data_IF_967939540418
#
_entry.id   IF_967939540418
#
_cell.length_a   1.000
_cell.length_b   1.000
_cell.length_c   1.000
_cell.angle_alpha   90.00
_cell.angle_beta   90.00
_cell.angle_gamma   90.00
#
_symmetry.space_group_name_H-M   'P 1'
#
loop_
_entity.id
_entity.type
_entity.pdbx_description
1 polymer ?
#
# COMPACT_ATOMS: atom_id res chain seq x y z
N UNK A 1 -17.36 3.36 -12.60
CA UNK A 1 -16.47 4.60 -13.93
C UNK A 1 -15.83 5.84 -12.98
N UNK A 2 -16.62 6.15 -12.00
CA UNK A 2 -16.32 7.55 -11.22
C UNK A 2 -14.82 8.30 -10.56
N UNK A 3 -14.42 6.90 -9.74
CA UNK A 3 -13.25 7.00 -8.88
C UNK A 3 -12.28 7.31 -9.88
N UNK A 4 -11.51 6.65 -11.37
CA UNK A 4 -10.02 7.25 -11.67
C UNK A 4 -10.70 8.40 -13.13
N UNK A 5 -12.12 9.14 -13.08
CA UNK A 5 -12.52 9.95 -13.37
C UNK A 5 -12.29 11.15 -12.68
N UNK A 6 -12.34 11.09 -11.27
CA UNK A 6 -11.79 12.28 -10.31
C UNK A 6 -10.22 11.85 -9.79
N UNK A 7 -10.11 11.20 -10.09
CA UNK A 7 -8.20 11.05 -9.15
C UNK A 7 -7.35 11.23 -10.41
N UNK A 8 -7.49 9.95 -11.55
CA UNK A 8 -6.77 9.87 -12.55
C UNK A 8 -7.15 9.27 -13.77
N UNK A 9 -7.05 9.65 -14.68
CA UNK A 9 -7.48 9.30 -15.72
C UNK A 9 -6.69 7.86 -16.13
N UNK A 10 -7.65 6.39 -16.91
CA UNK A 10 -7.31 5.40 -17.03
C UNK A 10 -6.28 4.59 -18.01
N UNK A 11 -5.62 5.85 -18.87
CA UNK A 11 -4.60 6.21 -19.44
C UNK A 11 -3.60 6.28 -18.53
N UNK A 12 -3.73 7.55 -18.04
CA UNK A 12 -2.65 8.06 -16.68
C UNK A 12 -2.37 6.59 -15.68
N UNK A 13 -3.23 6.26 -15.41
CA UNK A 13 -2.95 4.84 -14.60
C UNK A 13 -2.21 4.22 -15.32
N UNK A 14 -2.55 3.78 -16.89
CA UNK A 14 -1.88 2.19 -17.08
C UNK A 14 -0.33 2.90 -17.44
N UNK A 15 -0.30 4.07 -17.45
CA UNK A 15 1.37 5.21 -17.68
C UNK A 15 2.01 4.45 -16.65
N UNK A 16 1.15 4.60 -15.70
CA UNK A 16 1.78 4.95 -14.33
C UNK A 16 2.32 3.45 -13.44
N UNK A 17 1.66 2.53 -13.86
CA UNK A 17 1.63 0.90 -14.10
C UNK A 17 3.12 0.41 -15.13
N UNK A 18 2.83 1.07 -16.34
CA UNK A 18 3.91 0.65 -16.84
C UNK A 18 5.64 1.07 -15.99
N UNK A 19 5.59 2.39 -15.83
CA UNK A 19 6.85 2.85 -15.36
C UNK A 19 7.06 1.72 -14.18
N UNK A 20 6.17 1.84 -13.55
CA UNK A 20 6.19 1.29 -11.72
C UNK A 20 7.34 -0.52 -12.70
N UNK A 21 6.71 -0.71 -13.61
CA UNK A 21 7.28 -2.26 -13.99
C UNK A 21 8.50 -2.10 -14.84
N UNK A 22 8.83 -0.94 -15.59
CA UNK A 22 9.59 -0.96 -15.65
C UNK A 22 11.00 -0.67 -14.69
N UNK A 23 10.61 0.40 -13.59
CA UNK A 23 11.55 0.91 -12.60
C UNK A 23 11.65 -0.14 -11.52
N UNK A 24 11.72 -1.31 -11.42
CA UNK A 24 11.35 -2.31 -10.53
C UNK A 24 12.49 -2.06 -9.22
N UNK A 25 12.41 -1.06 -8.79
CA UNK A 25 13.08 -0.26 -7.52
C UNK A 25 12.34 -1.00 -6.43
N UNK A 26 13.35 -2.09 -5.81
CA UNK A 26 13.14 -2.97 -4.66
C UNK A 26 13.59 -1.74 -3.73
N UNK A 27 12.70 -1.58 -2.63
CA UNK A 27 13.13 -0.50 -1.69
C UNK A 27 14.04 -1.54 -0.53
N UNK A 28 13.94 -2.52 -0.50
CA UNK A 28 15.07 -3.27 0.56
C UNK A 28 14.72 -3.61 1.49
N UNK A 29 14.81 -3.09 2.94
CA UNK A 29 14.35 -3.32 4.24
C UNK A 29 13.59 -2.13 4.32
N UNK A 30 13.56 -0.99 3.44
CA UNK A 30 12.59 0.30 4.09
C UNK A 30 11.37 -0.16 4.62
N UNK A 31 10.87 0.12 5.71
CA UNK A 31 8.98 -0.52 5.98
C UNK A 31 8.40 0.25 5.10
N UNK A 32 7.59 -0.94 4.59
CA UNK A 32 6.38 -0.54 3.49
C UNK A 32 5.18 -0.51 4.91
N UNK A 33 3.87 -0.08 5.10
CA UNK A 33 2.35 -0.29 5.20
C UNK A 33 1.91 -0.18 4.34
N UNK A 34 0.73 -0.66 3.30
CA UNK A 34 -0.34 -0.65 2.43
C UNK A 34 -1.53 -0.95 3.47
N UNK A 35 -2.51 0.30 2.96
CA UNK A 35 -3.64 0.35 3.87
C UNK A 35 -4.60 0.24 2.43
N UNK A 36 -5.69 -0.33 2.85
CA UNK A 36 -6.78 -0.70 1.66
C UNK A 36 -8.43 -0.10 2.32
N UNK A 37 -8.91 0.47 1.67
CA UNK A 37 -10.75 0.12 2.38
C UNK A 37 -11.41 -0.85 2.18
N UNK A 38 -12.00 -1.30 2.82
CA UNK A 38 -12.60 -2.36 3.06
C UNK A 38 -14.12 -2.38 2.23
N UNK A 39 -14.28 -1.02 2.62
CA UNK A 39 -15.67 -1.06 1.74
C UNK A 39 -15.58 -0.38 0.52
N UNK A 40 -16.42 -0.93 -0.80
CA UNK A 40 -16.03 -0.13 -1.97
C UNK A 40 -17.29 0.46 -2.40
N UNK A 41 -17.71 1.66 -3.09
CA UNK A 41 -18.27 1.19 -4.37
C UNK A 41 -18.76 1.14 -5.53
N UNK A 42 -17.11 0.36 -6.08
CA UNK A 42 -17.19 -0.22 -7.32
C UNK A 42 -17.42 -1.49 -7.21
N UNK A 43 -18.23 -1.72 -8.68
CA UNK A 43 -18.75 -2.95 -9.05
C UNK A 43 -17.46 -4.39 -8.17
N UNK A 44 -17.95 -5.29 -7.86
CA UNK A 44 -16.89 -6.08 -7.36
C UNK A 44 -15.47 -6.75 -7.59
N UNK A 45 -15.87 -6.89 -8.84
CA UNK A 45 -13.92 -7.32 -9.51
C UNK A 45 -13.46 -6.31 -9.56
N UNK A 46 -14.11 -4.81 -9.63
CA UNK A 46 -13.29 -4.09 -9.58
C UNK A 46 -12.48 -3.79 -8.03
N UNK A 47 -13.16 -4.10 -7.84
CA UNK A 47 -12.05 -4.17 -5.79
C UNK A 47 -12.04 -5.07 -5.56
N UNK A 48 -11.74 -5.88 -5.89
CA UNK A 48 -11.14 -7.10 -5.47
C UNK A 48 -9.39 -7.13 -6.47
N UNK A 49 -9.89 -6.14 -7.55
CA UNK A 49 -8.39 -6.32 -8.39
C UNK A 49 -7.74 -4.78 -8.19
N UNK A 50 -8.74 -4.00 -6.96
CA UNK A 50 -7.90 -2.99 -6.09
C UNK A 50 -7.23 -3.79 -5.21
N UNK A 51 -7.65 -4.66 -4.62
CA UNK A 51 -7.30 -5.05 -3.21
C UNK A 51 -6.16 -6.13 -3.81
N UNK A 52 -5.90 -6.69 -4.63
CA UNK A 52 -4.77 -7.76 -5.68
C UNK A 52 -3.95 -5.90 -5.54
N UNK A 53 -4.03 -5.18 -6.02
CA UNK A 53 -2.77 -4.30 -6.71
C UNK A 53 -2.21 -3.87 -5.20
N UNK A 54 -3.29 -3.73 -4.35
CA UNK A 54 -2.12 -3.13 -3.10
C UNK A 54 -1.43 -4.70 -2.52
N UNK A 55 -1.79 -5.56 -2.66
CA UNK A 55 -1.14 -6.85 -2.16
C UNK A 55 0.07 -7.14 -2.93
N UNK A 56 -0.26 -6.62 -4.24
CA UNK A 56 1.17 -6.80 -5.16
C UNK A 56 2.53 -6.06 -4.87
N UNK A 57 1.80 -4.27 -4.14
CA UNK A 57 2.29 -3.21 -3.71
C UNK A 57 3.62 -4.37 -2.48
N UNK A 58 3.52 -5.11 -1.75
CA UNK A 58 4.31 -5.48 -0.45
C UNK A 58 5.90 -6.32 -1.28
N UNK A 59 5.35 -6.71 -2.45
CA UNK A 59 6.57 -6.94 -2.74
C UNK A 59 8.02 -5.54 -3.20
N UNK A 60 7.62 -4.70 -3.25
CA UNK A 60 8.83 -3.49 -3.12
C UNK A 60 9.64 -3.67 -2.16
N UNK A 61 9.12 -4.13 -0.83
CA UNK A 61 9.82 -4.07 0.36
C UNK A 61 10.25 -5.80 0.99
N UNK A 62 11.12 -5.59 1.70
CA UNK A 62 11.48 -7.20 2.47
C UNK A 62 10.98 -6.77 4.00
N UNK A 63 10.44 -5.96 4.23
CA UNK A 63 9.92 -5.12 5.62
C UNK A 63 8.41 -4.69 5.04
N UNK A 64 7.40 -5.61 4.56
CA UNK A 64 6.31 -5.20 4.40
C UNK A 64 5.26 -5.48 5.13
N UNK A 65 4.34 -4.69 5.03
CA UNK A 65 2.80 -5.29 5.29
C UNK A 65 1.57 -4.93 5.22
N UNK A 66 0.14 -5.27 5.54
CA UNK A 66 -1.15 -5.01 4.52
C UNK A 66 -2.29 -4.93 5.62
N UNK A 67 -2.89 -3.86 5.69
CA UNK A 67 -4.45 -3.62 6.47
C UNK A 67 -5.10 -3.26 5.83
N UNK A 68 -6.72 -4.29 6.05
CA UNK A 68 -7.39 -3.67 5.06
C UNK A 68 -8.85 -2.73 6.25
N UNK A 69 -9.13 -2.01 6.57
CA UNK A 69 -9.67 -1.04 7.20
C UNK A 69 -11.35 -1.39 6.55
N UNK A 70 -11.85 -2.10 7.33
CA UNK A 70 -12.80 -2.84 7.21
C UNK A 70 -14.83 -2.14 6.72
N UNK A 71 -14.74 -0.67 7.63
CA UNK A 71 -15.00 0.29 8.21
C UNK A 71 -15.16 0.98 6.86
N UNK A 72 -13.96 1.57 6.27
CA UNK A 72 -14.00 2.44 5.42
C UNK A 72 -13.90 2.54 3.84
N UNK A 73 -14.79 3.45 4.03
CA UNK A 73 -14.49 3.98 2.53
C UNK A 73 -13.31 4.57 1.41
N UNK A 74 -12.89 4.71 0.72
CA UNK A 74 -11.57 5.82 -0.18
C UNK A 74 -11.05 6.58 0.82
N UNK A 75 -11.72 7.29 1.95
CA UNK A 75 -11.32 8.72 2.86
C UNK A 75 -11.05 7.68 4.16
N UNK A 76 -10.17 6.67 4.17
CA UNK A 76 -9.62 5.75 5.39
C UNK A 76 -9.11 6.80 6.60
N UNK A 77 -8.74 7.78 6.41
CA UNK A 77 -8.21 9.04 7.49
C UNK A 77 -9.34 9.78 8.15
N UNK A 78 -10.57 10.27 7.40
CA UNK A 78 -12.00 10.65 7.70
C UNK A 78 -12.53 9.23 8.62
N UNK A 79 -12.31 8.08 7.81
CA UNK A 79 -13.66 6.95 8.62
C UNK A 79 -13.18 5.64 9.40
N UNK A 80 -11.86 6.11 9.59
CA UNK A 80 -11.32 5.00 10.60
C UNK A 80 -9.99 5.72 10.79
N UNK A 81 -9.74 6.77 11.16
CA UNK A 81 -8.60 7.77 11.88
C UNK A 81 -7.40 6.79 12.50
N UNK A 82 -7.89 6.01 13.55
CA UNK A 82 -7.17 5.46 14.02
C UNK A 82 -6.29 4.56 13.53
N UNK A 83 -6.69 4.00 12.39
CA UNK A 83 -6.26 2.67 12.03
C UNK A 83 -4.58 3.66 11.20
N UNK A 84 -4.86 4.91 10.66
CA UNK A 84 -4.04 5.39 9.83
C UNK A 84 -2.80 6.17 10.97
N UNK A 85 -3.13 6.36 12.19
CA UNK A 85 -2.12 7.00 13.23
C UNK A 85 -1.32 5.42 13.88
N UNK A 86 -1.86 4.61 14.08
CA UNK A 86 -1.32 3.20 14.33
C UNK A 86 -0.75 2.94 12.97
N UNK A 87 -0.92 3.16 11.88
CA UNK A 87 0.00 2.27 10.76
C UNK A 87 1.16 3.28 10.35
N UNK A 88 1.07 5.21 10.68
CA UNK A 88 2.18 5.88 10.96
C UNK A 88 2.92 5.68 12.28
N UNK A 89 2.61 5.37 13.16
CA UNK A 89 2.90 4.88 14.12
C UNK A 89 3.91 3.35 13.85
N UNK A 90 4.13 2.31 13.66
CA UNK A 90 4.18 1.36 12.86
C UNK A 90 4.92 1.46 11.85
N UNK A 91 4.90 2.42 11.20
CA UNK A 91 6.09 2.28 10.12
C UNK A 91 7.22 3.22 10.63
N UNK A 92 7.03 4.62 11.53
CA UNK A 92 7.91 5.26 12.32
C UNK A 92 8.72 4.34 13.16
N UNK A 93 8.14 3.39 14.01
CA UNK A 93 8.58 2.67 14.50
C UNK A 93 9.64 1.41 14.29
N UNK A 94 9.14 0.94 12.85
CA UNK A 94 10.26 0.21 12.17
C UNK A 94 11.43 0.53 12.23
N UNK A 95 11.44 1.70 10.77
CA UNK A 95 12.36 2.63 10.45
C UNK A 95 13.24 3.32 11.57
N UNK A 96 13.28 3.30 12.87
CA UNK A 96 13.95 3.77 13.98
C UNK A 96 14.39 2.38 14.60
N UNK A 97 13.83 1.34 14.40
CA UNK A 97 14.80 0.22 14.68
C UNK A 97 16.44 0.22 13.95
N UNK A 98 17.52 -0.05 14.86
CA UNK A 98 18.81 -0.25 13.79
C UNK A 98 18.57 -1.68 12.66
N UNK A 99 19.13 -1.67 12.04
CA UNK A 99 18.76 -3.04 11.16
C UNK A 99 19.78 -3.63 11.47
N UNK A 100 19.90 -4.25 12.07
CA UNK A 100 21.26 -5.41 13.27
C UNK A 100 21.52 -6.49 11.97
N UNK A 101 22.17 -6.11 11.30
CA UNK A 101 23.00 -7.02 10.19
C UNK A 101 23.87 -7.99 11.64
N UNK A 102 23.02 -9.05 11.32
CA UNK A 102 23.98 -10.18 12.11
C UNK A 102 25.04 -10.59 11.16
N UNK A 103 26.10 -10.40 11.18
CA UNK A 103 27.50 -10.79 10.70
C UNK A 103 27.52 -12.34 10.50
N UNK A 104 26.86 -13.13 9.49
CA UNK A 104 27.48 -14.55 9.78
C UNK A 104 28.76 -15.02 9.89
N UNK A 105 29.52 -14.44 10.90
CA UNK A 105 30.71 -15.26 11.06
C UNK A 105 31.05 -17.00 10.95
N UNK A 106 30.84 -17.91 9.64
CA UNK A 106 31.62 -18.81 9.57
C UNK A 106 32.11 -18.93 7.86
#
# INVERSE_FOLDING_TARGET
MAQFTAECTHEDFQQMLSTIKEEQTHYGMMPLLVISSGKSRLFHPAHEAWLRLHKRMLSLSSQSGWIQAQNSSHYIHHDEPHIVQLAIYDVWCAAKQPVSYYQTAN
#
